data_IF_839209433145
#
_entry.id   IF_839209433145
#
_cell.length_a   1.000
_cell.length_b   1.000
_cell.length_c   1.000
_cell.angle_alpha   90.00
_cell.angle_beta   90.00
_cell.angle_gamma   90.00
#
_symmetry.space_group_name_H-M   'P 1'
#
loop_
_entity.id
_entity.type
_entity.pdbx_description
1 polymer ?
#
# COMPACT_ATOMS: atom_id res chain seq x y z
N UNK A 1 8.82 3.04 -26.52
CA UNK A 1 8.59 3.19 -25.04
C UNK A 1 7.44 4.66 -25.48
N UNK A 2 6.03 4.68 -25.90
CA UNK A 2 5.33 5.58 -26.20
C UNK A 2 3.78 5.35 -26.27
N UNK A 3 2.97 5.54 -24.81
CA UNK A 3 1.63 6.70 -24.66
C UNK A 3 0.85 6.55 -23.59
N UNK A 4 0.58 7.49 -23.03
CA UNK A 4 0.46 7.95 -21.94
C UNK A 4 0.77 7.65 -20.54
N UNK A 5 1.38 8.55 -19.65
CA UNK A 5 1.89 8.54 -18.78
C UNK A 5 0.70 8.31 -18.01
N UNK A 6 0.42 6.30 -17.33
CA UNK A 6 -0.31 6.08 -16.83
C UNK A 6 -0.30 6.79 -15.59
N UNK A 7 -1.04 7.79 -14.78
CA UNK A 7 -1.36 7.72 -13.59
C UNK A 7 -0.91 6.66 -12.85
N UNK A 8 -0.37 7.33 -12.06
CA UNK A 8 -0.28 6.18 -10.73
C UNK A 8 -1.70 5.80 -9.74
N UNK A 9 -2.54 5.17 -10.15
CA UNK A 9 -3.85 5.10 -9.15
C UNK A 9 -3.79 3.52 -8.43
N UNK A 10 -4.41 3.43 -7.48
CA UNK A 10 -4.59 2.65 -6.46
C UNK A 10 -4.62 1.48 -7.67
N UNK A 11 -5.64 1.27 -8.42
CA UNK A 11 -5.82 0.42 -9.21
C UNK A 11 -4.64 -0.15 -10.23
N UNK A 12 -3.79 0.94 -10.50
CA UNK A 12 -2.75 0.38 -11.41
C UNK A 12 -1.68 -0.08 -10.62
N UNK A 13 -1.27 0.22 -9.63
CA UNK A 13 -0.09 -0.40 -8.26
C UNK A 13 -0.95 -1.82 -7.95
N UNK A 14 -2.46 -2.19 -8.11
CA UNK A 14 -2.68 -3.19 -7.49
C UNK A 14 -1.81 -4.22 -8.80
N UNK A 15 -3.01 -3.78 -10.15
CA UNK A 15 -2.02 -4.37 -11.48
C UNK A 15 -0.58 -4.57 -11.03
N UNK A 16 0.08 -3.94 -11.11
CA UNK A 16 1.82 -3.60 -11.12
C UNK A 16 1.82 -5.24 -10.13
N UNK A 17 1.86 -5.07 -8.48
CA UNK A 17 2.04 -6.23 -7.77
C UNK A 17 1.27 -6.94 -7.88
N UNK A 18 0.27 -7.87 -8.76
CA UNK A 18 -0.45 -8.38 -8.76
C UNK A 18 0.84 -9.28 -10.04
N UNK A 19 0.90 -8.48 -11.07
CA UNK A 19 1.97 -9.07 -11.89
C UNK A 19 3.17 -9.54 -11.39
N UNK A 20 3.87 -9.12 -10.29
CA UNK A 20 4.93 -9.29 -9.65
C UNK A 20 5.00 -10.59 -8.43
N UNK A 21 4.02 -10.79 -7.52
CA UNK A 21 3.65 -10.76 -6.52
C UNK A 21 2.14 -11.57 -6.37
N UNK A 22 1.55 -12.70 -6.33
CA UNK A 22 0.30 -12.90 -6.21
C UNK A 22 0.04 -14.28 -6.47
N UNK A 23 -0.01 -14.97 -4.49
CA UNK A 23 0.07 -16.62 -4.40
C UNK A 23 -1.05 -16.58 -3.85
N UNK A 24 -2.06 -16.80 -4.24
CA UNK A 24 -3.68 -16.99 -3.07
C UNK A 24 -4.01 -17.95 -2.65
N UNK A 25 -2.89 -19.08 -2.70
CA UNK A 25 -3.28 -19.77 -1.68
C UNK A 25 -2.05 -19.30 -0.39
N UNK A 26 -1.72 -18.62 -0.20
CA UNK A 26 -0.58 -18.33 0.83
C UNK A 26 -1.47 -16.56 1.54
N UNK A 27 -2.52 -16.21 1.79
CA UNK A 27 -2.83 -15.34 2.20
C UNK A 27 -2.72 -14.74 3.35
N UNK A 28 -2.50 -16.13 4.11
CA UNK A 28 -1.80 -16.27 5.66
C UNK A 28 -0.07 -15.15 5.74
N UNK A 29 0.23 -15.38 4.56
CA UNK A 29 2.00 -15.57 4.94
C UNK A 29 1.95 -13.54 4.30
N UNK A 30 1.16 -13.53 3.37
CA UNK A 30 1.06 -11.89 2.71
C UNK A 30 0.74 -11.30 4.47
N UNK A 31 -0.36 -11.62 5.19
CA UNK A 31 -0.70 -11.08 6.13
C UNK A 31 0.44 -10.74 7.59
N UNK A 32 1.45 -12.05 7.73
CA UNK A 32 2.80 -12.36 8.37
C UNK A 32 3.78 -11.38 8.15
N UNK A 33 3.73 -11.08 6.42
CA UNK A 33 4.78 -10.03 5.74
C UNK A 33 4.58 -8.86 6.13
N UNK A 34 3.14 -8.41 6.16
CA UNK A 34 2.31 -7.05 6.59
C UNK A 34 2.79 -6.64 8.32
N UNK A 35 2.88 -7.48 8.82
CA UNK A 35 2.54 -7.51 10.25
C UNK A 35 4.67 -7.01 10.04
N UNK A 36 5.43 -7.81 9.67
CA UNK A 36 7.03 -7.49 9.68
C UNK A 36 7.24 -5.91 9.49
N UNK A 37 7.00 -6.31 8.24
CA UNK A 37 7.10 -4.57 7.63
C UNK A 37 6.51 -3.71 8.91
N UNK A 38 5.42 -3.41 8.97
CA UNK A 38 4.88 -2.87 10.46
C UNK A 38 5.80 -2.73 11.43
N UNK A 39 6.70 -3.38 12.18
CA UNK A 39 7.62 -3.88 13.10
C UNK A 39 8.61 -2.80 12.30
N UNK A 40 9.28 -3.31 10.93
CA UNK A 40 10.28 -2.55 10.68
C UNK A 40 10.35 -0.97 10.49
N UNK A 41 9.09 -1.01 9.93
CA UNK A 41 8.96 1.09 10.24
C UNK A 41 8.66 1.47 11.58
N UNK A 42 7.93 0.72 12.41
CA UNK A 42 8.16 1.16 14.06
C UNK A 42 9.86 1.11 14.28
N UNK A 43 10.63 0.79 13.80
CA UNK A 43 11.96 0.65 14.37
C UNK A 43 12.61 2.13 13.57
N UNK A 44 12.32 2.41 12.06
CA UNK A 44 13.02 3.28 11.45
C UNK A 44 12.10 4.74 12.13
N UNK A 45 10.30 4.92 12.63
CA UNK A 45 9.60 5.83 13.06
C UNK A 45 10.51 6.44 14.46
N UNK A 46 10.86 5.29 15.34
CA UNK A 46 11.75 5.74 16.48
C UNK A 46 13.06 6.60 15.94
N UNK A 47 13.81 5.78 15.21
CA UNK A 47 15.40 6.80 14.83
C UNK A 47 14.79 7.76 13.97
N UNK A 48 13.63 8.36 13.08
CA UNK A 48 13.64 9.16 12.51
C UNK A 48 14.42 9.44 11.48
N UNK A 49 14.93 8.16 11.18
CA UNK A 49 15.59 8.14 9.78
C UNK A 49 15.08 8.35 8.43
N UNK A 50 15.68 9.17 7.82
CA UNK A 50 14.84 9.68 7.12
C UNK A 50 16.07 9.17 5.28
N UNK A 51 15.39 9.27 4.11
CA UNK A 51 15.94 9.50 2.92
C UNK A 51 17.47 10.73 2.96
N UNK A 52 18.14 10.52 2.53
CA UNK A 52 18.77 11.03 2.56
C UNK A 52 20.31 11.00 0.66
N UNK A 53 20.03 11.67 0.05
CA UNK A 53 21.05 11.27 -1.02
C UNK A 53 20.53 10.53 -1.81
N UNK A 54 18.93 10.17 -2.20
CA UNK A 54 18.44 9.16 -2.53
C UNK A 54 18.75 7.90 -2.29
N UNK A 55 18.90 7.31 -0.74
CA UNK A 55 19.56 6.15 -0.35
C UNK A 55 18.16 6.12 0.93
N UNK A 56 17.47 5.06 -0.22
CA UNK A 56 16.20 4.83 0.58
C UNK A 56 16.24 3.90 1.64
N UNK A 57 17.31 2.77 1.48
CA UNK A 57 17.66 1.55 2.70
C UNK A 57 17.10 1.77 3.85
N UNK A 58 16.54 1.19 4.66
CA UNK A 58 16.07 1.46 6.55
C UNK A 58 15.87 2.57 6.66
N UNK A 59 15.35 3.34 5.74
CA UNK A 59 14.20 4.69 6.01
C UNK A 59 12.73 4.42 6.06
N UNK A 60 12.41 5.48 7.03
CA UNK A 60 10.83 5.87 6.64
C UNK A 60 10.45 5.61 5.52
N UNK A 61 11.08 6.04 4.41
CA UNK A 61 10.38 5.94 2.52
C UNK A 61 10.26 4.77 2.97
N UNK A 62 11.12 3.78 3.09
CA UNK A 62 11.74 2.20 2.57
C UNK A 62 9.81 1.33 2.99
N UNK A 63 10.16 1.69 4.23
CA UNK A 63 9.02 1.21 5.44
C UNK A 63 8.18 1.24 4.72
N UNK A 64 6.92 3.04 4.81
CA UNK A 64 6.24 3.16 4.30
C UNK A 64 5.68 2.30 3.36
N UNK A 65 6.61 2.33 2.12
CA UNK A 65 6.57 1.64 0.93
C UNK A 65 5.99 0.40 1.12
N UNK A 66 6.92 -0.30 1.61
CA UNK A 66 7.05 -2.14 2.01
C UNK A 66 5.14 -2.55 2.82
N UNK A 67 4.99 -1.63 3.89
CA UNK A 67 3.81 -1.74 4.27
C UNK A 67 2.52 -1.61 3.48
N UNK A 68 2.72 -0.72 2.50
CA UNK A 68 1.75 -0.09 1.82
C UNK A 68 1.99 -1.24 0.26
N UNK A 69 3.19 -1.83 -0.21
CA UNK A 69 2.95 -2.88 -0.65
C UNK A 69 2.06 -4.20 -0.41
N UNK A 70 2.44 -4.38 1.10
CA UNK A 70 1.45 -5.81 1.40
C UNK A 70 -0.23 -5.14 1.54
N UNK A 71 -0.23 -4.03 2.03
CA UNK A 71 -1.62 -3.57 1.70
C UNK A 71 -2.19 -3.94 0.70
N UNK A 72 -1.81 -3.33 -0.21
CA UNK A 72 -2.06 -4.02 -1.69
C UNK A 72 -1.89 -5.55 -2.28
N UNK A 73 -0.75 -6.32 -1.76
CA UNK A 73 -0.74 -7.46 -2.26
C UNK A 73 -2.16 -8.38 -1.13
N UNK A 74 -2.29 -8.15 0.10
CA UNK A 74 -3.32 -8.99 0.32
C UNK A 74 -4.87 -8.41 -0.07
N UNK A 75 -4.80 -6.99 -1.05
CA UNK A 75 -6.03 -6.69 -1.26
C UNK A 75 -6.58 -7.54 -2.86
N UNK A 76 -5.43 -7.89 -3.47
CA UNK A 76 -4.66 -8.48 -4.18
C UNK A 76 -5.63 -10.11 -4.00
N UNK A 77 -4.51 -10.78 -3.26
CA UNK A 77 -5.26 -12.63 -3.07
C UNK A 77 -6.46 -12.23 -2.66
N UNK A 78 -7.00 -11.35 -1.54
CA UNK A 78 -8.55 -11.28 -1.23
C UNK A 78 -9.58 -10.52 -2.45
N UNK A 79 -8.95 -11.01 -3.66
CA UNK A 79 -9.96 -9.97 -4.48
C UNK A 79 -10.93 -8.87 -4.71
N UNK A 80 -9.98 -7.59 -4.06
CA UNK A 80 -10.62 -6.36 -3.26
C UNK A 80 -9.99 -5.41 -4.44
N UNK A 81 -10.65 -4.98 -4.71
CA UNK A 81 -10.76 -3.14 -4.96
C UNK A 81 -10.54 -2.48 -4.31
N UNK A 82 -9.03 -1.99 -4.04
CA UNK A 82 -8.79 -1.04 -3.35
C UNK A 82 -9.21 0.52 -3.73
N UNK A 83 -9.29 1.19 -4.66
CA UNK A 83 -9.80 2.27 -5.12
C UNK A 83 -11.83 2.29 -4.99
N UNK A 84 -12.49 0.97 -5.31
CA UNK A 84 -13.75 1.40 -5.33
C UNK A 84 -13.65 1.54 -3.49
N UNK A 85 -13.32 0.39 -2.85
CA UNK A 85 -13.02 0.85 -1.22
C UNK A 85 -13.25 2.02 -0.39
N UNK A 86 -12.12 2.62 -1.40
CA UNK A 86 -11.73 3.64 -0.68
C UNK A 86 -12.98 4.51 -0.84
N UNK A 87 -13.27 4.43 -2.28
CA UNK A 87 -14.63 5.47 -2.90
C UNK A 87 -15.35 5.45 -1.83
N UNK A 88 -15.95 4.23 -1.74
CA UNK A 88 -17.12 3.62 -1.04
C UNK A 88 -17.31 4.32 0.89
N UNK A 89 -15.80 3.86 1.24
CA UNK A 89 -15.50 4.52 2.29
C UNK A 89 -15.98 5.97 2.65
N UNK A 90 -15.17 6.79 1.99
CA UNK A 90 -15.06 8.53 2.12
C UNK A 90 -16.44 8.63 2.19
N UNK A 91 -17.41 8.13 1.08
CA UNK A 91 -18.87 8.42 0.88
C UNK A 91 -19.23 8.37 2.07
N UNK A 92 -19.41 7.17 2.43
CA UNK A 92 -19.69 6.45 3.88
C UNK A 92 -19.40 7.50 5.51
N UNK A 93 -17.94 8.25 5.17
CA UNK A 93 -17.44 8.76 6.29
C UNK A 93 -17.98 10.27 6.45
N UNK A 94 -18.11 10.88 4.71
CA UNK A 94 -19.01 12.42 4.76
C UNK A 94 -20.21 12.29 5.13
N UNK A 95 -21.04 11.11 5.39
CA UNK A 95 -22.45 11.39 5.65
C UNK A 95 -22.22 11.37 6.99
N UNK A 96 -21.32 10.13 7.80
CA UNK A 96 -20.87 10.57 9.08
C UNK A 96 -20.40 11.73 10.03
N UNK A 97 -19.76 12.40 8.88
CA UNK A 97 -19.20 13.36 9.47
C UNK A 97 -19.53 14.65 9.05
N UNK A 98 -20.83 14.68 8.27
CA UNK A 98 -21.43 15.84 7.77
C UNK A 98 -20.31 17.04 7.06
N UNK A 99 -19.39 16.34 6.09
CA UNK A 99 -18.18 16.71 5.53
C UNK A 99 -19.10 17.64 4.55
N UNK A 100 -19.56 18.68 4.65
CA UNK A 100 -20.21 19.33 3.26
C UNK A 100 -18.96 19.47 1.90
N UNK A 101 -19.81 18.89 0.94
CA UNK A 101 -18.90 19.46 -0.68
C UNK A 101 -19.01 20.49 -0.54
#
# INVERSE_FOLDING_TARGET
MNTLEEKLTLSYLQKYIKEKDFKPNLKHAYFLKLVEEVGELSEVLRKEKRMINSEIKGTIEEELYDVFYYVLALANVYEVDLEEAFILKEEVNDKKYKRVK
#
